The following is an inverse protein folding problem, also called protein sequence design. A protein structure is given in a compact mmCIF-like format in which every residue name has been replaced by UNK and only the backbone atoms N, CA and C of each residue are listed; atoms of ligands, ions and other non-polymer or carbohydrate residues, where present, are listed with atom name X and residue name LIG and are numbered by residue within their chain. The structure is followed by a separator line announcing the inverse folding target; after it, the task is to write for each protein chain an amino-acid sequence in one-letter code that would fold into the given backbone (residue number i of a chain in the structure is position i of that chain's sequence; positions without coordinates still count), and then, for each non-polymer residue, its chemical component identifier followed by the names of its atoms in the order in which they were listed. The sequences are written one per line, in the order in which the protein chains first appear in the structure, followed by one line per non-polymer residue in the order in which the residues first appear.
data_IF_701246283240
#
_entry.id   IF_701246283240
#
_cell.length_a   1.000
_cell.length_b   1.000
_cell.length_c   1.000
_cell.angle_alpha   90.00
_cell.angle_beta   90.00
_cell.angle_gamma   90.00
#
_symmetry.space_group_name_H-M   'P 1'
#
loop_
_entity.id
_entity.type
_entity.pdbx_description
1 polymer ?
#
# COMPACT_ATOMS: atom_id res chain seq x y z
N UNK A 1 -50.40 -59.58 2.99
CA UNK A 1 -51.38 -59.03 3.27
C UNK A 1 -51.73 -57.86 2.50
N UNK A 2 -52.55 -57.89 1.88
CA UNK A 2 -53.73 -58.17 1.31
C UNK A 2 -55.12 -56.91 1.26
N UNK A 3 -55.68 -56.87 0.06
CA UNK A 3 -56.71 -56.11 -0.37
C UNK A 3 -56.67 -54.76 -0.40
N UNK A 4 -56.59 -53.94 -2.00
CA UNK A 4 -57.64 -53.44 -2.31
C UNK A 4 -58.87 -53.77 -2.18
N UNK A 5 -60.01 -53.10 -2.57
CA UNK A 5 -60.05 -51.75 -3.65
C UNK A 5 -61.32 -50.64 -3.37
N UNK A 6 -61.20 -49.75 -4.80
CA UNK A 6 -62.25 -49.42 -5.02
C UNK A 6 -64.18 -49.27 -4.65
N UNK A 7 -64.25 -48.15 -4.69
CA UNK A 7 -65.93 -47.86 -5.42
C UNK A 7 -66.57 -46.05 -5.46
N UNK A 8 -66.84 -45.71 -6.36
CA UNK A 8 -68.02 -45.42 -7.49
C UNK A 8 -68.90 -44.49 -6.62
N UNK A 9 -68.80 -43.52 -7.47
CA UNK A 9 -70.63 -43.18 -8.02
C UNK A 9 -71.32 -41.40 -7.05
N UNK A 10 -71.40 -40.78 -8.57
CA UNK A 10 -72.13 -39.44 -8.22
C UNK A 10 -72.50 -38.25 -9.25
N UNK A 11 -73.20 -38.24 -9.95
CA UNK A 11 -73.44 -37.90 -11.27
C UNK A 11 -74.17 -36.65 -10.67
N UNK A 12 -74.29 -35.17 -11.32
CA UNK A 12 -74.79 -33.77 -10.82
C UNK A 12 -76.68 -33.57 -11.11
N UNK A 13 -77.24 -32.79 -11.60
CA UNK A 13 -76.90 -31.35 -11.80
C UNK A 13 -78.10 -30.69 -11.23
N UNK A 14 -78.54 -29.00 -11.58
CA UNK A 14 -79.21 -27.75 -11.21
C UNK A 14 -78.84 -26.92 -10.60
N UNK A 15 -78.76 -25.87 -10.35
CA UNK A 15 -79.12 -25.08 -11.85
C UNK A 15 -79.70 -23.52 -10.98
N UNK A 16 -79.68 -22.43 -11.13
CA UNK A 16 -80.30 -20.85 -11.09
C UNK A 16 -79.62 -20.58 -10.25
N UNK A 17 -79.38 -19.21 -10.56
CA UNK A 17 -79.36 -17.64 -10.66
C UNK A 17 -79.52 -16.75 -9.58
N UNK A 18 -78.91 -16.05 -8.91
CA UNK A 18 -79.49 -14.39 -8.35
C UNK A 18 -78.46 -13.81 -8.35
N UNK A 19 -78.38 -12.60 -8.70
CA UNK A 19 -77.48 -11.15 -8.59
C UNK A 19 -77.45 -10.73 -7.08
N UNK A 20 -76.29 -10.54 -6.75
CA UNK A 20 -76.53 -8.97 -5.78
C UNK A 20 -74.67 -8.67 -5.91
N UNK A 21 -74.37 -7.77 -5.57
CA UNK A 21 -73.37 -6.67 -5.31
C UNK A 21 -71.97 -6.74 -4.91
N UNK A 22 -71.39 -6.22 -5.76
CA UNK A 22 -70.27 -5.69 -5.99
C UNK A 22 -69.63 -4.70 -4.45
N UNK A 23 -68.13 -5.46 -4.40
CA UNK A 23 -67.69 -4.57 -3.30
C UNK A 23 -65.91 -5.29 -3.42
N UNK A 24 -65.90 -4.45 -4.30
CA UNK A 24 -64.48 -4.53 -4.32
C UNK A 24 -63.34 -4.40 -3.09
N UNK A 25 -63.01 -5.48 -2.58
CA UNK A 25 -61.89 -5.59 -1.69
C UNK A 25 -60.82 -5.36 -2.72
N UNK A 26 -60.41 -4.26 -2.37
CA UNK A 26 -58.77 -4.18 -2.50
C UNK A 26 -57.52 -4.94 -2.23
N UNK A 27 -56.72 -5.91 -2.53
CA UNK A 27 -55.63 -6.32 -2.20
C UNK A 27 -54.92 -5.95 -1.53
N UNK A 28 -54.13 -6.01 -0.39
CA UNK A 28 -53.08 -5.29 0.27
C UNK A 28 -52.07 -5.48 -0.84
N UNK A 29 -51.61 -4.23 -1.07
CA UNK A 29 -50.07 -4.31 -2.21
C UNK A 29 -49.00 -4.39 -1.45
N UNK A 30 -48.37 -5.59 -2.00
CA UNK A 30 -47.13 -6.38 -1.37
C UNK A 30 -45.91 -4.99 -1.42
N UNK A 31 -45.89 -5.00 -0.61
CA UNK A 31 -44.73 -4.32 -0.68
C UNK A 31 -43.06 -5.35 0.03
N UNK A 32 -42.30 -5.24 -0.67
CA UNK A 32 -40.97 -6.20 -0.55
C UNK A 32 -40.11 -5.75 0.54
N UNK A 33 -39.84 -6.54 1.72
CA UNK A 33 -39.14 -5.81 2.69
C UNK A 33 -37.79 -4.97 2.32
N UNK A 34 -37.62 -3.78 3.62
CA UNK A 34 -36.29 -2.99 2.57
C UNK A 34 -35.18 -3.76 2.51
N UNK A 35 -34.58 -3.65 1.52
CA UNK A 35 -33.15 -4.41 1.53
C UNK A 35 -32.50 -4.14 2.38
N UNK A 36 -31.53 -5.57 2.67
CA UNK A 36 -30.87 -4.55 3.90
C UNK A 36 -29.44 -3.59 3.03
N UNK A 37 -29.18 -3.35 4.18
CA UNK A 37 -28.67 -1.89 4.34
C UNK A 37 -26.65 -2.19 4.75
N UNK A 38 -26.64 -3.32 4.18
CA UNK A 38 -25.22 -4.16 4.26
C UNK A 38 -24.27 -3.37 2.97
N UNK A 39 -24.37 -2.58 2.66
CA UNK A 39 -23.23 -1.84 1.60
C UNK A 39 -21.74 -2.28 1.79
N UNK A 40 -21.85 -4.02 1.77
CA UNK A 40 -20.15 -4.77 2.20
C UNK A 40 -19.95 -4.68 0.18
N UNK A 41 -18.98 -3.77 -0.21
CA UNK A 41 -18.54 -4.68 -1.15
C UNK A 41 -18.05 -3.09 -2.36
N UNK A 42 -18.75 -1.95 -2.33
CA UNK A 42 -18.15 -0.77 -2.72
C UNK A 42 -16.24 -0.46 -3.04
N UNK A 43 -15.59 -0.85 -4.16
CA UNK A 43 -14.81 -0.43 -4.16
C UNK A 43 -13.97 1.00 -3.57
N UNK A 44 -12.80 1.05 -2.65
CA UNK A 44 -12.33 2.26 -2.78
C UNK A 44 -11.55 2.71 -3.60
N UNK A 45 -12.71 3.66 -3.89
CA UNK A 45 -12.38 5.01 -4.61
C UNK A 45 -12.05 5.67 -3.54
N UNK A 46 -10.75 6.70 -3.69
CA UNK A 46 -11.00 7.59 -2.99
C UNK A 46 -11.88 8.42 -3.67
N UNK A 47 -13.17 8.62 -3.10
CA UNK A 47 -14.66 8.84 -3.92
C UNK A 47 -14.41 10.34 -3.40
N UNK A 48 -14.70 11.16 -4.27
CA UNK A 48 -14.32 12.68 -4.34
C UNK A 48 -14.83 13.19 -3.11
N UNK A 49 -14.20 13.90 -2.89
CA UNK A 49 -15.42 14.92 -1.51
C UNK A 49 -16.60 15.34 -1.73
N UNK A 50 -17.61 15.51 -1.25
CA UNK A 50 -19.30 16.10 -1.24
C UNK A 50 -19.32 15.80 -2.80
N UNK A 51 -20.31 14.94 -3.15
CA UNK A 51 -21.16 15.29 -4.81
C UNK A 51 -20.99 16.94 -5.63
N UNK A 52 -20.82 18.25 -4.86
CA UNK A 52 -20.26 18.65 -5.26
C UNK A 52 -19.14 19.08 -5.85
N UNK A 53 -18.36 18.22 -5.91
CA UNK A 53 -16.82 18.43 -6.90
C UNK A 53 -16.78 17.73 -8.22
N UNK A 54 -17.83 16.47 -7.99
CA UNK A 54 -18.45 16.30 -9.19
C UNK A 54 -19.28 17.17 -10.86
N UNK A 55 -19.59 17.62 -9.56
CA UNK A 55 -20.46 18.96 -10.43
C UNK A 55 -19.91 19.87 -11.17
N UNK A 56 -18.43 19.89 -11.34
CA UNK A 56 -17.91 20.41 -12.50
C UNK A 56 -18.11 20.17 -13.92
N UNK A 57 -18.75 20.85 -15.11
CA UNK A 57 -19.23 20.62 -16.71
C UNK A 57 -18.02 20.00 -17.05
N UNK A 58 -17.78 19.11 -17.60
CA UNK A 58 -16.75 18.49 -18.54
C UNK A 58 -16.44 19.11 -19.52
N UNK A 59 -15.36 19.50 -19.67
CA UNK A 59 -14.38 20.45 -20.11
C UNK A 59 -13.94 19.53 -21.86
N UNK A 60 -14.92 19.64 -22.65
CA UNK A 60 -14.49 19.40 -24.01
C UNK A 60 -14.41 20.54 -25.32
N UNK A 61 -13.07 20.99 -25.46
CA UNK A 61 -12.29 19.46 -26.12
C UNK A 61 -10.77 19.45 -25.14
N UNK A 62 -10.34 18.42 -24.89
CA UNK A 62 -9.54 17.76 -24.21
C UNK A 62 -7.92 18.66 -24.47
N UNK A 63 -7.71 18.89 -26.16
CA UNK A 63 -6.53 19.34 -26.09
C UNK A 63 -6.11 21.09 -26.00
N UNK A 64 -5.05 21.32 -26.08
CA UNK A 64 -5.06 22.71 -26.05
C UNK A 64 -5.27 23.91 -27.26
N UNK A 65 -6.48 24.36 -26.72
CA UNK A 65 -7.68 25.41 -27.73
C UNK A 65 -7.96 26.18 -27.30
N UNK A 66 -7.90 27.58 -27.68
CA UNK A 66 -9.00 28.50 -27.32
C UNK A 66 -10.25 27.99 -26.81
N UNK A 67 -10.99 27.27 -26.83
CA UNK A 67 -12.54 26.86 -26.83
C UNK A 67 -12.16 26.02 -25.27
N UNK A 68 -11.26 25.32 -24.91
CA UNK A 68 -11.08 24.78 -23.76
C UNK A 68 -11.46 25.82 -22.73
N UNK A 69 -9.84 26.89 -22.63
CA UNK A 69 -9.78 28.59 -22.34
C UNK A 69 -11.24 29.15 -21.97
N UNK A 70 -11.81 29.08 -23.21
CA UNK A 70 -13.20 30.23 -23.05
C UNK A 70 -14.46 29.12 -22.28
N UNK A 71 -14.16 27.57 -22.20
CA UNK A 71 -15.01 26.98 -21.19
C UNK A 71 -14.72 27.07 -19.87
N UNK A 72 -13.56 27.03 -19.53
CA UNK A 72 -12.62 26.83 -18.25
C UNK A 72 -13.12 28.39 -17.72
N UNK A 73 -12.80 29.15 -18.41
CA UNK A 73 -13.04 30.96 -18.33
C UNK A 73 -14.39 31.34 -17.36
N UNK A 74 -15.58 30.48 -18.42
CA UNK A 74 -16.80 30.86 -17.94
C UNK A 74 -16.84 30.16 -16.42
N UNK A 75 -16.50 28.79 -16.17
CA UNK A 75 -16.78 28.24 -15.05
C UNK A 75 -16.37 28.64 -14.17
N UNK A 76 -15.01 29.52 -14.23
CA UNK A 76 -14.62 30.35 -13.41
C UNK A 76 -15.72 31.49 -12.68
N UNK A 77 -16.02 32.40 -14.12
CA UNK A 77 -16.25 33.43 -13.31
C UNK A 77 -17.88 33.10 -12.82
N UNK A 78 -18.49 31.91 -13.64
CA UNK A 78 -19.80 31.53 -12.77
C UNK A 78 -19.29 31.62 -11.37
N UNK A 79 -18.70 30.20 -11.11
CA UNK A 79 -17.76 30.20 -9.83
C UNK A 79 -17.88 31.23 -8.89
N UNK A 80 -16.79 32.53 -9.43
CA UNK A 80 -17.05 33.33 -8.79
C UNK A 80 -18.09 34.54 -8.51
N UNK A 81 -19.18 34.72 -9.64
CA UNK A 81 -20.36 35.04 -8.96
C UNK A 81 -21.64 34.01 -8.01
N UNK A 82 -21.27 32.84 -8.03
CA UNK A 82 -21.84 32.30 -6.69
C UNK A 82 -20.89 32.55 -5.47
N UNK A 83 -19.70 32.56 -5.65
CA UNK A 83 -18.78 32.58 -3.94
C UNK A 83 -19.24 34.16 -4.04
N UNK A 84 -19.76 34.96 -4.48
CA UNK A 84 -20.36 36.63 -4.46
C UNK A 84 -21.49 36.67 -3.95
N UNK A 85 -22.25 36.23 -4.64
CA UNK A 85 -23.63 36.06 -4.20
C UNK A 85 -23.91 35.62 -2.81
N UNK A 86 -23.19 34.09 -2.52
CA UNK A 86 -23.50 33.79 -1.64
C UNK A 86 -22.65 34.46 0.02
N UNK A 87 -21.78 35.47 -0.37
CA UNK A 87 -20.77 36.41 0.42
C UNK A 87 -21.91 37.30 0.47
N UNK A 88 -22.79 37.80 -0.33
CA UNK A 88 -23.63 38.94 -0.45
C UNK A 88 -24.95 38.69 0.36
N UNK A 89 -25.35 37.39 0.03
CA UNK A 89 -26.72 36.82 0.93
C UNK A 89 -26.65 36.94 2.31
N UNK A 90 -25.20 36.23 2.36
CA UNK A 90 -24.93 36.50 3.71
C UNK A 90 -24.90 37.70 4.85
N UNK A 91 -23.92 38.94 3.93
CA UNK A 91 -24.16 39.98 4.36
C UNK A 91 -25.50 40.41 4.86
N UNK A 92 -26.35 40.38 4.31
CA UNK A 92 -27.32 40.74 3.67
C UNK A 92 -28.50 40.42 5.26
N UNK A 93 -28.45 38.52 5.07
CA UNK A 93 -28.75 38.22 6.55
C UNK A 93 -28.06 38.55 7.77
N UNK A 94 -27.06 38.96 8.03
CA UNK A 94 -26.08 39.36 9.03
C UNK A 94 -27.04 41.06 9.25
N UNK A 95 -27.35 41.90 8.22
CA UNK A 95 -27.72 42.89 8.50
C UNK A 95 -29.52 42.84 8.90
N UNK A 96 -30.00 41.94 8.70
CA UNK A 96 -31.23 41.27 8.72
C UNK A 96 -31.62 40.94 10.39
N UNK A 97 -30.18 40.38 10.59
CA UNK A 97 -30.22 39.59 11.90
C UNK A 97 -29.87 40.95 12.86
N UNK A 98 -28.87 41.79 12.54
CA UNK A 98 -28.47 42.62 13.57
C UNK A 98 -29.99 44.05 13.67
N UNK A 99 -30.81 44.10 12.56
CA UNK A 99 -31.38 44.59 12.53
C UNK A 99 -33.18 44.14 13.57
N UNK A 100 -33.07 43.02 13.67
CA UNK A 100 -33.53 42.20 14.95
C UNK A 100 -33.15 41.90 15.81
N UNK A 101 -31.83 41.86 16.36
CA UNK A 101 -31.41 42.14 17.84
C UNK A 101 -31.27 43.26 18.24
N UNK A 102 -31.83 44.01 18.81
CA UNK A 102 -32.07 45.64 19.29
C UNK A 102 -31.34 45.01 20.68
N UNK A 103 -30.34 45.44 21.00
CA UNK A 103 -29.30 46.30 22.04
C UNK A 103 -28.39 45.51 22.49
N UNK A 104 -27.03 46.62 22.38
CA UNK A 104 -25.76 46.81 23.02
C UNK A 104 -25.19 45.75 23.48
N UNK A 105 -24.12 45.18 22.39
CA UNK A 105 -22.65 46.08 22.51
C UNK A 105 -22.08 46.08 21.17
N UNK A 106 -21.41 46.52 20.26
CA UNK A 106 -20.17 46.15 19.80
C UNK A 106 -19.93 47.26 18.77
N UNK A 107 -18.67 47.75 18.75
CA UNK A 107 -17.82 48.52 17.81
C UNK A 107 -16.81 47.95 17.59
N UNK A 108 -16.31 47.55 15.92
CA UNK A 108 -15.32 46.88 15.60
C UNK A 108 -15.26 45.65 15.11
N UNK A 109 -15.95 45.78 13.77
CA UNK A 109 -16.69 44.96 13.12
C UNK A 109 -15.95 44.99 11.30
N UNK A 110 -14.29 44.82 11.20
CA UNK A 110 -14.06 44.44 10.10
C UNK A 110 -13.00 43.44 9.54
N UNK A 111 -13.43 42.41 10.62
CA UNK A 111 -12.48 41.23 10.12
C UNK A 111 -12.89 39.72 10.85
N UNK A 112 -14.72 40.03 10.04
CA UNK A 112 -15.38 39.12 10.88
C UNK A 112 -16.07 37.29 9.38
N UNK A 113 -15.27 37.09 8.62
CA UNK A 113 -15.39 36.17 7.61
C UNK A 113 -14.77 34.97 7.97
N UNK A 114 -13.30 35.46 8.00
CA UNK A 114 -12.39 34.37 8.61
C UNK A 114 -12.93 34.04 10.11
N UNK A 115 -13.47 35.44 10.63
CA UNK A 115 -13.65 34.99 12.42
C UNK A 115 -14.61 33.76 12.44
N UNK A 116 -15.59 33.65 11.53
CA UNK A 116 -17.03 32.76 11.77
C UNK A 116 -16.40 31.65 11.82
N UNK A 117 -15.62 31.00 10.71
CA UNK A 117 -15.29 29.94 10.32
C UNK A 117 -14.14 29.47 11.52
N UNK A 118 -13.64 30.51 12.26
CA UNK A 118 -12.89 30.10 13.39
C UNK A 118 -13.72 29.73 14.69
N UNK A 119 -14.74 31.00 14.42
CA UNK A 119 -15.91 30.78 15.92
C UNK A 119 -16.68 29.58 15.75
N UNK A 120 -16.94 28.96 14.51
CA UNK A 120 -17.57 27.33 14.07
C UNK A 120 -16.62 26.72 14.48
N UNK A 121 -15.13 26.17 14.06
CA UNK A 121 -14.27 25.74 14.58
C UNK A 121 -14.17 25.75 15.88
N UNK A 122 -14.38 26.73 16.78
CA UNK A 122 -14.12 26.76 18.43
C UNK A 122 -15.02 26.25 18.80
N UNK A 123 -16.63 26.58 18.31
CA UNK A 123 -17.88 25.65 18.67
C UNK A 123 -17.88 24.45 18.85
N UNK A 124 -17.18 23.77 17.77
CA UNK A 124 -16.83 22.37 17.32
C UNK A 124 -16.22 21.91 18.11
N UNK A 125 -14.84 22.24 18.50
CA UNK A 125 -13.56 22.20 19.49
C UNK A 125 -14.84 22.14 21.09
N UNK A 126 -15.49 23.37 21.34
CA UNK A 126 -16.18 23.24 22.74
C UNK A 126 -17.06 21.96 22.69
N UNK A 127 -17.62 21.59 21.22
CA UNK A 127 -18.57 19.87 21.27
C UNK A 127 -17.92 18.91 21.38
N UNK A 128 -16.79 18.99 21.17
CA UNK A 128 -15.43 17.67 21.33
C UNK A 128 -15.52 17.44 22.28
N UNK A 129 -15.18 17.98 23.51
CA UNK A 129 -14.63 18.31 24.61
C UNK A 129 -13.62 17.41 25.16
N UNK A 130 -13.10 18.31 25.98
CA UNK A 130 -11.90 17.35 26.48
C UNK A 130 -11.91 16.71 27.67
N UNK A 131 -11.77 15.83 28.55
CA UNK A 131 -11.00 14.36 27.42
C UNK A 131 -11.59 13.77 26.14
N UNK A 132 -11.11 13.20 25.10
CA UNK A 132 -11.71 12.48 24.20
C UNK A 132 -11.37 11.05 24.82
N UNK A 133 -12.35 10.23 24.45
CA UNK A 133 -12.36 8.44 24.74
C UNK A 133 -11.99 8.29 23.24
N UNK A 134 -11.09 6.73 23.34
CA UNK A 134 -11.10 5.71 22.45
C UNK A 134 -12.19 4.97 22.30
N UNK A 135 -12.55 4.58 21.22
CA UNK A 135 -13.73 3.19 21.19
C UNK A 135 -13.28 3.06 19.52
N UNK A 136 -13.42 1.65 19.57
CA UNK A 136 -14.02 0.78 18.26
C UNK A 136 -15.26 0.82 17.55
N UNK A 137 -15.87 1.48 16.85
CA UNK A 137 -16.93 1.05 16.01
C UNK A 137 -17.03 -0.61 15.94
N UNK A 138 -18.33 -0.89 16.03
CA UNK A 138 -18.54 -2.17 15.74
C UNK A 138 -19.88 -2.64 15.08
N UNK A 139 -20.57 -1.66 14.76
CA UNK A 139 -22.14 -2.06 14.08
C UNK A 139 -22.60 -0.34 13.87
N UNK A 140 -23.14 0.18 12.41
CA UNK A 140 -23.70 0.66 12.26
C UNK A 140 -25.26 0.75 12.15
N UNK A 141 -26.35 1.27 12.96
CA UNK A 141 -27.63 0.95 12.99
C UNK A 141 -28.17 2.05 11.78
N UNK A 142 -27.93 2.91 12.20
CA UNK A 142 -28.48 3.98 11.28
C UNK A 142 -27.67 5.19 10.86
N UNK A 143 -28.22 6.37 10.20
CA UNK A 143 -26.98 7.41 9.73
C UNK A 143 -27.07 8.24 10.81
N UNK A 144 -27.52 8.04 11.84
CA UNK A 144 -27.01 9.02 13.21
C UNK A 144 -26.71 7.98 14.66
N UNK A 145 -26.88 6.44 14.31
CA UNK A 145 -26.60 6.29 15.65
C UNK A 145 -25.33 5.29 15.19
N UNK A 146 -24.45 4.87 16.07
CA UNK A 146 -23.92 3.26 15.87
C UNK A 146 -23.70 2.65 17.35
N UNK A 147 -23.01 1.34 16.96
CA UNK A 147 -23.17 0.91 18.97
C UNK A 147 -20.95 1.13 18.65
N UNK A 148 -20.68 1.27 19.62
CA UNK A 148 -19.12 1.79 19.63
C UNK A 148 -18.90 1.27 21.36
N UNK A 149 -17.78 -0.27 20.91
CA UNK A 149 -17.14 -0.45 22.52
C UNK A 149 -16.27 0.36 22.69
N UNK A 150 -16.18 1.03 23.70
CA UNK A 150 -15.46 1.47 24.36
C UNK A 150 -14.47 0.48 24.52
N UNK A 151 -12.81 1.08 25.42
CA UNK A 151 -11.54 0.23 25.29
C UNK A 151 -12.01 -0.22 27.13
N UNK A 152 -12.89 0.00 27.88
CA UNK A 152 -13.40 -0.58 29.15
C UNK A 152 -13.96 -1.70 28.84
N UNK A 153 -14.72 -1.95 27.69
CA UNK A 153 -15.42 -3.39 27.28
C UNK A 153 -17.20 -3.01 27.36
N UNK A 154 -17.77 -2.30 27.31
CA UNK A 154 -19.00 -2.04 27.30
C UNK A 154 -19.87 -1.35 26.25
N UNK A 155 -20.52 -2.13 25.64
CA UNK A 155 -21.06 -1.68 24.16
C UNK A 155 -22.36 -0.55 24.12
N UNK A 156 -21.80 0.86 24.03
CA UNK A 156 -22.91 1.56 24.30
C UNK A 156 -23.33 2.07 23.07
N UNK A 157 -24.46 2.14 22.85
CA UNK A 157 -25.92 3.00 21.77
C UNK A 157 -25.54 4.24 21.66
N UNK A 158 -25.30 5.13 20.53
CA UNK A 158 -24.17 6.22 20.46
C UNK A 158 -24.66 6.96 19.29
N UNK A 159 -25.15 8.54 19.78
CA UNK A 159 -25.29 9.35 18.53
C UNK A 159 -24.32 9.41 17.93
N UNK A 160 -23.95 9.66 16.49
CA UNK A 160 -23.13 9.94 14.82
C UNK A 160 -23.38 12.00 15.55
N UNK A 161 -22.25 12.72 16.32
CA UNK A 161 -22.19 14.24 15.54
C UNK A 161 -22.18 14.70 14.11
N UNK A 162 -22.94 15.95 13.67
CA UNK A 162 -22.95 15.94 12.63
C UNK A 162 -22.09 16.53 11.49
N UNK A 163 -20.84 17.02 12.17
CA UNK A 163 -19.71 17.16 11.35
C UNK A 163 -18.60 15.86 11.13
N UNK A 164 -19.21 14.99 11.88
CA UNK A 164 -18.45 13.67 11.43
C UNK A 164 -18.91 13.00 9.98
N UNK A 165 -17.60 12.67 9.07
CA UNK A 165 -17.70 12.15 7.68
C UNK A 165 -18.68 10.42 7.79
N UNK A 166 -19.70 10.43 7.59
CA UNK A 166 -20.19 9.15 7.56
C UNK A 166 -19.82 8.25 6.56
N UNK A 167 -19.29 8.56 5.79
CA UNK A 167 -18.27 7.86 4.51
C UNK A 167 -17.41 7.08 5.36
N UNK A 168 -16.49 7.66 6.00
CA UNK A 168 -15.68 7.32 6.83
C UNK A 168 -15.30 6.70 8.05
N UNK A 169 -16.69 6.26 8.22
CA UNK A 169 -16.87 4.69 9.33
C UNK A 169 -17.56 3.76 8.50
N UNK A 170 -16.07 3.02 8.79
CA UNK A 170 -16.38 1.23 8.68
C UNK A 170 -16.24 0.52 9.87
N UNK A 171 -17.01 -0.32 9.89
CA UNK A 171 -16.74 -1.24 10.81
C UNK A 171 -15.44 -1.95 11.38
N UNK A 172 -15.17 -1.51 12.90
CA UNK A 172 -14.02 -1.74 12.96
C UNK A 172 -12.68 -0.67 13.11
N UNK A 173 -13.61 0.29 12.59
CA UNK A 173 -12.78 1.60 12.31
C UNK A 173 -12.56 2.56 13.81
N UNK A 174 -11.53 2.80 14.05
CA UNK A 174 -11.27 3.83 15.76
C UNK A 174 -12.18 5.12 15.43
N UNK A 175 -12.92 5.48 16.53
CA UNK A 175 -13.30 6.38 16.77
C UNK A 175 -13.39 7.14 18.30
N UNK A 176 -13.24 8.40 17.66
CA UNK A 176 -13.46 9.45 18.65
C UNK A 176 -14.25 9.33 19.81
N UNK A 177 -14.63 9.49 20.96
CA UNK A 177 -15.95 9.33 21.96
C UNK A 177 -15.55 10.73 23.13
N UNK A 178 -17.02 11.42 22.88
CA UNK A 178 -17.08 12.44 23.90
C UNK A 178 -17.30 11.71 25.63
N UNK A 179 -16.71 12.24 26.26
CA UNK A 179 -16.41 11.71 27.88
C UNK A 179 -17.46 11.44 28.80
N UNK A 180 -18.62 12.45 28.72
CA UNK A 180 -19.61 12.35 29.09
C UNK A 180 -20.93 12.01 28.65
N UNK A 181 -20.82 11.81 27.28
CA UNK A 181 -22.02 11.38 26.48
C UNK A 181 -22.00 10.11 25.43
N UNK A 182 -20.69 9.75 25.60
CA UNK A 182 -20.16 8.80 24.58
C UNK A 182 -20.16 8.83 23.14
N UNK A 183 -20.57 10.46 22.25
CA UNK A 183 -21.36 10.66 21.49
C UNK A 183 -19.72 10.35 20.30
N UNK A 184 -20.24 9.89 19.05
CA UNK A 184 -19.19 10.04 18.01
C UNK A 184 -18.79 11.28 17.72
N UNK A 185 -17.59 12.22 18.18
CA UNK A 185 -16.41 13.18 17.76
C UNK A 185 -15.75 13.13 16.22
N UNK A 186 -15.63 12.20 16.20
CA UNK A 186 -14.63 12.21 14.97
C UNK A 186 -14.29 10.49 15.30
N UNK A 187 -13.52 10.36 13.53
CA UNK A 187 -12.97 9.29 13.25
C UNK A 187 -11.34 9.60 13.68
N UNK A 188 -10.58 8.80 14.00
CA UNK A 188 -9.06 8.37 13.69
C UNK A 188 -9.08 7.33 12.37
N UNK A 189 -8.15 8.82 11.61
CA UNK A 189 -8.34 8.18 10.08
C UNK A 189 -6.42 7.20 10.39
N UNK A 190 -5.96 7.86 11.20
CA UNK A 190 -4.24 6.64 11.18
C UNK A 190 -4.57 5.49 11.87
N UNK A 191 -5.11 4.71 11.56
CA UNK A 191 -5.01 3.24 12.72
C UNK A 191 -4.11 2.38 11.91
N UNK A 192 -2.58 3.00 10.94
CA UNK A 192 -1.81 2.22 10.82
C UNK A 192 -1.03 1.90 12.09
N UNK A 193 -0.65 0.84 12.33
CA UNK A 193 -0.38 -0.30 12.80
C UNK A 193 1.35 0.74 13.07
N UNK A 194 1.92 0.70 14.50
CA UNK A 194 3.41 1.23 13.61
C UNK A 194 4.63 0.75 13.01
N UNK A 195 4.21 -0.93 13.53
CA UNK A 195 4.98 -1.98 12.36
C UNK A 195 5.28 -1.37 11.09
N UNK A 196 4.19 -0.66 10.36
CA UNK A 196 3.72 -0.60 9.18
C UNK A 196 4.56 0.65 8.55
N UNK A 197 4.46 1.54 9.51
CA UNK A 197 5.19 2.89 9.33
C UNK A 197 6.81 2.59 9.51
N UNK A 198 7.40 1.82 10.42
CA UNK A 198 8.77 1.63 10.39
C UNK A 198 9.29 0.75 9.06
N UNK A 199 8.13 -0.25 8.03
CA UNK A 199 8.09 -0.57 6.97
C UNK A 199 8.72 0.60 5.85
N UNK A 200 7.66 1.88 5.91
CA UNK A 200 8.00 2.94 5.21
C UNK A 200 9.33 3.55 5.18
N UNK A 201 10.12 3.47 3.83
CA UNK A 201 11.38 4.01 3.86
C UNK A 201 10.92 5.83 3.31
N UNK A 202 10.81 6.92 4.53
CA UNK A 202 10.82 7.93 3.99
C UNK A 202 12.12 8.70 3.11
N UNK A 203 13.24 8.09 3.37
CA UNK A 203 14.23 8.59 2.30
C UNK A 203 14.55 7.80 1.46
N UNK A 204 14.87 8.22 -0.08
CA UNK A 204 14.81 7.48 -1.11
C UNK A 204 16.01 7.07 -0.89
N UNK A 205 16.47 5.78 -1.02
CA UNK A 205 18.25 4.90 -0.90
C UNK A 205 18.99 6.13 -1.98
N UNK A 206 20.69 6.08 -1.15
CA UNK A 206 21.27 7.40 -2.35
C UNK A 206 22.04 6.42 -3.03
N UNK A 207 21.36 4.84 -3.91
CA UNK A 207 21.97 4.51 -5.19
C UNK A 207 21.52 4.77 -6.08
N UNK A 208 22.02 4.96 -7.29
CA UNK A 208 21.54 4.85 -8.59
C UNK A 208 21.61 3.69 -9.18
N UNK A 209 21.23 3.44 -10.67
CA UNK A 209 21.67 2.45 -11.43
C UNK A 209 23.25 2.41 -11.83
N UNK A 210 23.52 3.94 -11.58
CA UNK A 210 25.01 4.31 -12.44
C UNK A 210 26.06 4.14 -11.33
N UNK A 211 25.58 3.65 -9.98
CA UNK A 211 26.57 2.71 -9.00
C UNK A 211 26.29 1.62 -9.31
N UNK A 212 25.61 0.92 -10.46
CA UNK A 212 26.18 -0.72 -10.06
C UNK A 212 26.67 -0.86 -11.76
N UNK A 213 27.61 -1.68 -10.98
CA UNK A 213 29.00 -2.12 -11.85
C UNK A 213 28.03 -3.53 -12.83
N UNK A 214 27.94 -3.14 -14.22
CA UNK A 214 27.61 -3.98 -15.28
C UNK A 214 25.68 -4.65 -14.94
N UNK A 215 25.69 -5.92 -15.45
CA UNK A 215 24.54 -5.87 -15.19
C UNK A 215 23.46 -5.49 -15.66
N UNK A 216 23.96 -5.02 -17.06
CA UNK A 216 22.89 -4.02 -18.49
C UNK A 216 21.41 -5.12 -18.43
N UNK A 217 21.33 -6.13 -18.72
CA UNK A 217 20.38 -7.13 -18.97
C UNK A 217 19.49 -7.01 -17.80
N UNK A 218 20.11 -7.55 -16.75
CA UNK A 218 19.46 -7.49 -15.74
C UNK A 218 18.45 -6.17 -15.60
N UNK A 219 19.01 -5.12 -15.19
CA UNK A 219 19.07 -3.55 -14.89
C UNK A 219 17.27 -3.66 -15.82
N UNK A 220 17.88 -3.79 -17.41
CA UNK A 220 16.37 -3.48 -18.48
C UNK A 220 15.93 -4.21 -17.76
N UNK A 221 15.79 -5.37 -18.25
CA UNK A 221 14.34 -6.52 -17.43
C UNK A 221 13.59 -6.03 -15.91
N UNK A 222 14.59 -5.44 -15.19
CA UNK A 222 14.00 -4.80 -13.90
C UNK A 222 13.20 -3.71 -14.46
N UNK A 223 13.73 -2.61 -14.87
CA UNK A 223 13.10 -1.48 -15.62
C UNK A 223 11.94 -1.79 -16.34
N UNK A 224 12.03 -3.07 -17.48
CA UNK A 224 10.88 -3.46 -18.11
C UNK A 224 9.63 -3.60 -17.14
N UNK A 225 10.01 -4.56 -16.15
CA UNK A 225 9.16 -4.49 -15.30
C UNK A 225 8.15 -3.86 -14.31
N UNK A 226 9.22 -2.88 -13.86
CA UNK A 226 8.65 -2.04 -12.49
C UNK A 226 8.75 -0.88 -13.10
N UNK A 227 9.58 0.08 -13.66
CA UNK A 227 10.16 1.28 -13.82
C UNK A 227 8.88 1.75 -15.10
N UNK A 228 8.75 0.86 -16.15
CA UNK A 228 8.40 1.19 -17.18
C UNK A 228 6.65 1.36 -17.11
N UNK A 229 6.19 0.35 -16.45
CA UNK A 229 4.49 0.35 -16.03
C UNK A 229 4.25 1.65 -15.43
N UNK A 230 5.35 2.19 -14.72
CA UNK A 230 4.72 3.14 -13.52
C UNK A 230 5.07 4.65 -14.67
N UNK A 231 5.71 4.97 -15.09
CA UNK A 231 6.25 6.35 -16.02
C UNK A 231 5.08 6.13 -17.17
N UNK A 232 4.82 5.27 -17.88
CA UNK A 232 4.41 5.37 -19.29
C UNK A 232 3.30 3.72 -19.35
N UNK A 233 2.20 3.81 -18.52
CA UNK A 233 1.10 2.93 -18.36
C UNK A 233 0.37 2.91 -20.24
N UNK A 234 0.30 3.88 -20.86
CA UNK A 234 -0.04 4.35 -22.02
C UNK A 234 0.13 3.25 -22.98
N UNK A 235 1.91 2.81 -23.30
CA UNK A 235 2.40 1.67 -23.77
C UNK A 235 1.95 0.24 -23.78
N UNK A 236 1.06 0.10 -22.63
CA UNK A 236 0.67 -1.35 -22.41
C UNK A 236 -0.85 -1.44 -22.37
N UNK A 237 -1.42 -0.21 -22.37
CA UNK A 237 -2.92 0.15 -23.57
C UNK A 237 -3.05 -0.20 -24.52
N UNK A 238 -1.73 0.61 -25.12
CA UNK A 238 -2.06 0.42 -26.51
C UNK A 238 -1.89 -0.82 -27.15
N UNK A 239 -0.80 -1.80 -26.73
CA UNK A 239 -0.59 -2.79 -27.24
C UNK A 239 -1.72 -3.86 -26.18
N UNK A 240 -2.60 -3.36 -25.38
CA UNK A 240 -3.67 -4.38 -25.20
C UNK A 240 -3.19 -5.22 -24.14
N UNK A 241 -1.76 -5.14 -23.45
CA UNK A 241 -1.19 -6.24 -22.36
C UNK A 241 -1.15 -5.79 -21.39
N UNK A 242 -1.33 -6.72 -20.11
CA UNK A 242 -0.96 -6.64 -18.61
C UNK A 242 0.25 -6.24 -18.31
N UNK A 243 0.59 -5.57 -17.78
CA UNK A 243 1.87 -5.28 -17.06
C UNK A 243 2.28 -6.25 -16.09
N UNK A 244 3.42 -7.08 -16.20
CA UNK A 244 3.72 -8.20 -15.00
C UNK A 244 3.81 -7.41 -13.86
N UNK A 245 2.99 -8.68 -12.88
CA UNK A 245 2.67 -7.94 -11.08
C UNK A 245 4.28 -8.43 -10.79
N UNK A 246 4.84 -9.17 -10.04
CA UNK A 246 5.91 -9.76 -9.53
C UNK A 246 7.35 -10.43 -10.10
N UNK A 247 8.61 -9.75 -9.71
CA UNK A 247 9.41 -9.65 -10.11
C UNK A 247 10.23 -10.64 -9.07
N UNK A 248 11.20 -11.89 -9.29
CA UNK A 248 12.14 -12.66 -8.06
C UNK A 248 13.22 -12.10 -8.64
N UNK A 249 14.21 -11.83 -7.66
CA UNK A 249 15.70 -11.80 -8.29
C UNK A 249 16.15 -13.04 -7.23
N UNK A 250 17.34 -13.70 -7.99
CA UNK A 250 17.68 -15.06 -7.17
C UNK A 250 19.35 -15.08 -7.85
N UNK A 251 20.22 -15.70 -7.38
CA UNK A 251 21.50 -15.44 -7.22
C UNK A 251 22.12 -16.33 -6.16
N UNK A 252 23.60 -16.20 -6.29
CA UNK A 252 24.68 -16.17 -5.07
C UNK A 252 24.40 -15.06 -4.68
N UNK A 253 24.64 -15.04 -3.22
CA UNK A 253 25.15 -13.95 -2.21
C UNK A 253 26.39 -13.03 -2.61
N UNK A 254 25.81 -11.77 -2.04
CA UNK A 254 27.19 -10.55 -2.39
C UNK A 254 26.78 -10.15 -4.08
N UNK A 255 25.74 -10.44 -4.83
CA UNK A 255 25.76 -10.19 -6.33
C UNK A 255 24.93 -8.86 -6.89
N UNK A 256 25.07 -8.52 -5.75
CA UNK A 256 23.97 -7.31 -5.89
C UNK A 256 22.34 -6.77 -5.87
N UNK A 257 21.64 -8.36 -5.41
CA UNK A 257 20.49 -8.17 -5.61
C UNK A 257 19.51 -7.07 -4.60
N UNK A 258 19.92 -6.88 -3.78
CA UNK A 258 19.33 -5.65 -2.74
C UNK A 258 19.77 -4.76 -3.05
N UNK A 259 21.14 -4.08 -3.65
CA UNK A 259 21.61 -2.94 -4.33
C UNK A 259 20.70 -2.55 -5.52
N UNK A 260 20.46 -3.60 -6.47
CA UNK A 260 19.05 -3.41 -7.57
C UNK A 260 17.94 -3.11 -6.77
N UNK A 261 17.23 -3.43 -6.39
CA UNK A 261 16.31 -3.17 -5.63
C UNK A 261 15.86 -1.67 -5.13
N UNK A 262 17.32 -1.11 -4.47
CA UNK A 262 17.38 0.33 -3.67
C UNK A 262 17.82 1.38 -4.99
N UNK A 263 18.57 0.87 -6.24
CA UNK A 263 18.49 1.59 -7.43
C UNK A 263 17.03 2.10 -8.05
N UNK A 264 15.97 1.21 -8.23
CA UNK A 264 14.78 0.86 -8.82
C UNK A 264 14.23 1.69 -7.74
N UNK A 265 14.39 1.82 -6.23
CA UNK A 265 13.25 2.73 -5.52
C UNK A 265 13.67 4.27 -6.00
N UNK A 266 14.87 4.56 -5.82
CA UNK A 266 15.65 5.40 -6.30
C UNK A 266 14.89 6.93 -7.63
N UNK A 267 14.74 5.55 -8.49
CA UNK A 267 14.41 5.96 -10.00
C UNK A 267 12.87 6.08 -9.95
N UNK A 268 12.31 5.66 -9.23
CA UNK A 268 10.45 5.10 -9.67
C UNK A 268 9.89 6.46 -8.90
N UNK A 269 10.68 7.07 -8.06
CA UNK A 269 9.77 8.24 -6.89
C UNK A 269 8.48 7.20 -6.51
N UNK A 270 8.20 6.17 -6.17
CA UNK A 270 7.19 5.79 -6.03
C UNK A 270 7.06 5.37 -4.03
N UNK A 271 5.86 5.00 -3.28
CA UNK A 271 6.33 4.75 -2.03
C UNK A 271 6.73 2.93 -2.50
N UNK A 272 8.00 3.32 -1.62
CA UNK A 272 8.63 2.21 -1.34
C UNK A 272 8.39 1.56 -0.08
N UNK A 273 8.33 0.42 0.07
CA UNK A 273 7.93 -0.50 1.41
C UNK A 273 8.77 -1.80 1.60
N UNK A 274 10.07 -1.67 2.28
CA UNK A 274 11.05 -2.96 2.66
C UNK A 274 10.56 -3.49 3.69
N UNK A 275 10.32 -4.70 3.55
CA UNK A 275 10.16 -5.67 4.72
C UNK A 275 11.76 -6.88 4.82
N UNK A 276 12.01 -7.58 5.63
CA UNK A 276 12.95 -8.74 5.73
C UNK A 276 12.00 -9.78 5.89
N UNK A 277 12.17 -10.86 5.02
CA UNK A 277 11.43 -12.11 5.48
C UNK A 277 11.50 -12.96 6.65
N UNK A 278 12.56 -12.44 7.57
CA UNK A 278 12.54 -13.00 8.85
C UNK A 278 11.48 -12.07 9.84
N UNK A 279 10.74 -10.76 9.46
CA UNK A 279 10.27 -9.77 10.08
C UNK A 279 8.94 -10.35 10.03
N UNK A 280 8.52 -11.35 8.88
CA UNK A 280 7.27 -11.94 8.93
C UNK A 280 6.76 -13.28 9.61
N UNK A 281 7.95 -13.43 10.27
CA UNK A 281 7.44 -14.68 11.56
C UNK A 281 7.85 -13.73 12.58
N UNK A 282 6.50 -13.58 13.51
CA UNK A 282 6.16 -13.67 14.92
C UNK A 282 5.93 -14.48 16.14
N UNK A 283 6.07 -14.38 16.93
CA UNK A 283 5.99 -15.10 18.41
C UNK A 283 4.91 -15.57 18.42
N UNK A 284 3.92 -14.70 18.29
CA UNK A 284 2.17 -15.03 18.25
C UNK A 284 1.49 -15.56 17.11
N UNK A 285 0.65 -16.52 17.71
CA UNK A 285 -0.12 -17.09 16.56
C UNK A 285 -0.90 -16.06 16.17
N UNK A 286 -0.95 -15.99 14.91
CA UNK A 286 -2.13 -15.16 14.04
C UNK A 286 -1.77 -13.66 13.51
N UNK A 287 -0.25 -13.41 14.82
CA UNK A 287 0.49 -12.29 14.12
C UNK A 287 0.82 -11.86 12.98
N UNK A 288 1.21 -13.10 12.21
CA UNK A 288 2.02 -12.88 10.71
C UNK A 288 1.52 -13.21 9.65
N UNK A 289 0.09 -13.21 9.89
CA UNK A 289 -0.97 -13.11 8.57
C UNK A 289 -1.48 -11.68 8.67
N UNK A 290 -1.41 -11.90 9.87
CA UNK A 290 -2.48 -10.05 9.99
C UNK A 290 -1.54 -8.79 9.74
N UNK A 291 -0.11 -8.85 9.66
CA UNK A 291 0.67 -8.46 9.37
C UNK A 291 1.15 -8.08 7.20
N UNK A 292 0.98 -9.31 6.90
CA UNK A 292 0.78 -9.81 5.66
C UNK A 292 -0.13 -8.78 5.15
N UNK A 293 -1.48 -9.04 5.42
CA UNK A 293 -2.20 -8.05 5.37
C UNK A 293 -2.56 -6.26 5.51
N UNK A 294 -2.01 -6.21 6.80
CA UNK A 294 -1.60 -4.79 6.72
C UNK A 294 -0.87 -4.58 5.76
N UNK A 295 0.15 -4.82 5.70
CA UNK A 295 1.30 -4.50 4.44
C UNK A 295 0.84 -4.17 3.10
N UNK A 296 0.31 -5.17 2.61
CA UNK A 296 -0.41 -4.92 1.48
C UNK A 296 -1.87 -3.60 1.47
N UNK A 297 -2.71 -3.98 2.41
CA UNK A 297 -3.30 -2.27 2.61
C UNK A 297 -2.49 -1.39 2.60
N UNK A 298 -1.46 -0.98 3.70
CA UNK A 298 -0.97 0.19 3.27
C UNK A 298 -0.10 0.15 2.12
N UNK A 299 -0.13 -0.67 0.95
CA UNK A 299 0.88 -0.70 0.26
C UNK A 299 -0.35 0.10 -1.12
N UNK A 300 -1.59 -0.81 -1.10
CA UNK A 300 -2.51 -0.46 -1.84
C UNK A 300 -3.35 1.11 -1.43
N UNK A 301 -3.28 2.42 -0.01
CA UNK A 301 -3.52 2.92 0.31
C UNK A 301 -2.84 4.31 -0.54
N UNK A 302 -1.43 4.06 0.07
CA UNK A 302 -0.13 4.73 -0.76
C UNK A 302 0.28 4.14 -2.09
N UNK A 303 -0.82 3.38 -2.95
CA UNK A 303 -0.55 3.51 -4.42
C UNK A 303 0.08 4.75 -5.76
N UNK A 304 1.04 4.95 -6.24
CA UNK A 304 1.32 4.04 -7.13
C UNK A 304 2.89 3.28 -5.89
N UNK A 305 3.16 2.26 -5.73
CA UNK A 305 4.08 1.74 -4.31
C UNK A 305 4.57 0.59 -5.34
N UNK A 306 5.54 0.12 -4.23
CA UNK A 306 6.33 -0.94 -4.44
C UNK A 306 7.46 -1.82 -2.86
N UNK A 307 6.36 -3.05 -2.83
CA UNK A 307 6.67 -3.23 -2.08
C UNK A 307 7.91 -4.50 -2.45
N UNK A 308 9.05 -4.30 -1.53
CA UNK A 308 10.68 -5.33 -1.63
C UNK A 308 10.36 -6.53 -0.15
N UNK A 309 10.23 -7.43 -0.55
CA UNK A 309 10.51 -8.67 -0.30
C UNK A 309 12.25 -8.98 0.03
N UNK A 310 13.00 -9.07 1.01
CA UNK A 310 14.45 -9.15 1.13
C UNK A 310 14.31 -10.42 1.73
N UNK A 311 15.29 -11.82 1.36
CA UNK A 311 15.17 -13.30 1.84
C UNK A 311 14.11 -13.73 2.16
N UNK A 312 13.37 -13.91 1.36
CA UNK A 312 12.06 -14.59 1.11
C UNK A 312 12.15 -16.35 1.56
N UNK A 313 13.55 -16.62 1.54
CA UNK A 313 13.92 -17.73 1.87
C UNK A 313 13.64 -18.35 3.18
N UNK A 314 13.70 -17.67 3.76
CA UNK A 314 13.54 -17.41 5.63
C UNK A 314 12.08 -17.81 5.83
N UNK A 315 11.00 -17.43 4.77
CA UNK A 315 9.33 -18.08 5.20
C UNK A 315 9.11 -18.83 3.93
N UNK A 316 9.86 -18.84 2.16
CA UNK A 316 9.45 -19.61 2.08
C UNK A 316 10.28 -20.92 1.82
N UNK A 317 10.51 -21.59 2.26
CA UNK A 317 11.46 -22.95 2.67
C UNK A 317 10.46 -24.31 2.62
N UNK A 318 10.28 -24.87 1.65
CA UNK A 318 9.39 -26.32 1.27
C UNK A 318 9.72 -26.63 2.62
N UNK A 319 8.65 -26.90 3.39
CA UNK A 319 8.23 -27.61 4.32
C UNK A 319 7.27 -28.68 4.71
N UNK A 320 7.92 -29.86 4.73
CA UNK A 320 7.22 -30.99 3.92
C UNK A 320 6.62 -31.05 5.52
N UNK A 321 5.30 -31.23 5.99
CA UNK A 321 4.54 -31.28 7.26
C UNK A 321 5.27 -31.84 8.49
N UNK A 322 5.65 -30.65 9.28
CA UNK A 322 6.26 -30.46 10.05
C UNK A 322 5.37 -30.37 11.61
N UNK A 323 5.11 -31.40 12.91
CA UNK A 323 4.31 -31.73 13.55
C UNK A 323 4.62 -29.94 14.73
N UNK A 324 5.75 -29.96 14.05
CA UNK A 324 5.68 -28.39 15.45
C UNK A 324 5.08 -26.74 15.08
N UNK A 325 4.14 -26.63 15.54
CA UNK A 325 3.29 -25.81 15.80
C UNK A 325 3.92 -24.46 15.66
N UNK A 326 5.13 -23.83 15.86
CA UNK A 326 5.89 -22.62 14.82
C UNK A 326 5.80 -23.33 13.30
N UNK A 327 5.92 -24.35 12.85
CA UNK A 327 6.09 -24.19 11.69
C UNK A 327 5.00 -24.04 10.72
N UNK A 328 3.72 -24.73 11.57
CA UNK A 328 2.12 -24.46 10.69
C UNK A 328 2.44 -22.95 10.77
N UNK A 329 2.70 -22.14 11.41
CA UNK A 329 2.34 -20.50 11.91
C UNK A 329 2.98 -20.59 10.15
N UNK A 330 4.26 -20.46 10.12
CA UNK A 330 4.95 -19.65 9.33
C UNK A 330 4.71 -20.11 7.84
N UNK A 331 4.02 -21.57 7.49
CA UNK A 331 3.15 -22.09 6.74
C UNK A 331 1.94 -21.01 6.39
N UNK A 332 1.45 -20.87 7.35
CA UNK A 332 -0.19 -19.83 7.55
C UNK A 332 0.61 -18.54 6.99
N UNK A 333 1.81 -17.91 7.46
CA UNK A 333 1.91 -16.71 7.25
C UNK A 333 2.23 -16.48 5.53
N UNK A 334 3.31 -17.72 4.80
CA UNK A 334 3.09 -17.88 3.59
C UNK A 334 2.07 -18.02 2.65
N UNK A 335 0.82 -19.05 3.33
CA UNK A 335 -0.25 -18.82 2.37
C UNK A 335 -1.08 -17.66 2.84
N UNK A 336 -1.18 -16.86 3.52
CA UNK A 336 -1.66 -15.87 3.35
C UNK A 336 -0.90 -14.50 2.54
N UNK A 337 0.67 -14.75 2.19
CA UNK A 337 1.34 -13.62 1.75
C UNK A 337 0.68 -14.21 0.06
N UNK A 338 0.79 -15.43 0.14
CA UNK A 338 0.39 -16.51 -1.73
C UNK A 338 -0.87 -15.42 -1.97
N UNK A 339 -2.06 -15.36 -0.87
CA UNK A 339 -3.35 -14.94 -1.01
C UNK A 339 -3.22 -13.73 -1.32
N UNK A 340 -2.46 -12.76 -0.72
CA UNK A 340 -1.96 -11.31 -1.00
C UNK A 340 -1.15 -11.17 -2.45
N UNK A 341 -1.15 -12.06 -2.52
CA UNK A 341 0.01 -11.80 -4.32
C UNK A 341 -0.77 -12.39 -5.46
N UNK A 342 -2.00 -12.98 -5.32
CA UNK A 342 -2.16 -13.89 -6.03
C UNK A 342 -4.13 -12.89 -6.64
N UNK A 343 -4.46 -12.83 -5.36
CA UNK A 343 -5.82 -12.17 -4.66
C UNK A 343 -6.35 -11.00 -5.67
N UNK A 344 -7.66 -11.86 -5.98
CA UNK A 344 -8.88 -11.41 -7.13
C UNK A 344 -9.58 -9.90 -6.87
N UNK A 345 -8.15 -9.12 -5.99
CA UNK A 345 -9.10 -7.57 -6.21
C UNK A 345 -8.36 -7.05 -7.07
N UNK A 346 -8.77 -6.05 -8.27
CA UNK A 346 -8.17 -5.04 -8.66
C UNK A 346 -7.48 -4.20 -8.16
N UNK A 347 -5.91 -5.07 -7.37
CA UNK A 347 -4.87 -4.47 -7.32
C UNK A 347 -4.41 -2.94 -7.84
N UNK A 348 -4.77 -1.66 -6.94
CA UNK A 348 -4.26 -0.55 -7.74
C UNK A 348 -2.32 -1.18 -8.30
N UNK A 349 -1.85 0.03 -8.45
CA UNK A 349 -0.54 0.43 -9.51
C UNK A 349 0.61 -0.13 -7.85
N UNK A 350 0.91 -1.32 -7.49
CA UNK A 350 1.70 -2.42 -6.23
C UNK A 350 2.11 -3.52 -7.10
N UNK A 351 3.64 -3.13 -6.93
CA UNK A 351 4.49 -3.67 -7.48
C UNK A 351 5.09 -4.33 -6.42
N UNK A 352 5.50 -5.74 -6.90
CA UNK A 352 6.05 -6.68 -5.75
C UNK A 352 7.72 -7.20 -6.19
N UNK A 353 8.62 -6.63 -5.70
CA UNK A 353 10.08 -7.09 -5.80
C UNK A 353 10.25 -8.43 -4.57
N UNK A 354 10.85 -9.30 -5.09
CA UNK A 354 11.26 -10.41 -4.01
C UNK A 354 12.57 -10.84 -4.47
N UNK A 355 13.85 -10.96 -3.04
CA UNK A 355 14.88 -11.26 -3.43
C UNK A 355 15.14 -12.29 -2.39
N UNK A 356 15.84 -13.69 -3.12
CA UNK A 356 15.87 -14.86 -2.66
C UNK A 356 17.56 -15.15 -2.81
N UNK A 357 18.40 -16.21 -2.21
CA UNK A 357 19.47 -16.63 -2.65
C UNK A 357 19.24 -18.23 -2.57
N UNK A 358 18.84 -18.79 -2.83
CA UNK A 358 17.84 -20.21 -3.44
C UNK A 358 16.54 -19.99 -3.60
N UNK A 359 16.35 -19.75 -4.55
CA UNK A 359 14.81 -20.42 -5.74
C UNK A 359 14.61 -22.13 -5.50
N UNK A 360 15.46 -22.73 -5.10
CA UNK A 360 14.94 -24.24 -5.27
C UNK A 360 14.37 -24.57 -4.25
N UNK A 361 15.09 -23.84 -2.80
CA UNK A 361 14.35 -23.98 -1.65
C UNK A 361 12.43 -23.15 -0.93
N UNK A 362 12.31 -22.49 -3.00
CA UNK A 362 11.26 -21.37 -2.24
C UNK A 362 10.10 -22.42 -2.79
N UNK A 363 8.70 -22.54 -2.29
CA UNK A 363 7.75 -23.20 -2.70
C UNK A 363 6.96 -23.20 -3.83
N UNK A 364 6.81 -23.75 -4.89
CA UNK A 364 6.05 -23.78 -6.12
C UNK A 364 5.02 -23.18 -6.51
N UNK A 365 4.37 -22.99 -5.61
CA UNK A 365 3.70 -22.00 -5.59
C UNK A 365 3.42 -20.51 -5.77
N UNK A 366 4.70 -20.09 -4.68
CA UNK A 366 4.94 -18.57 -4.90
C UNK A 366 5.63 -18.55 -6.61
N UNK A 367 6.20 -18.84 -7.27
CA UNK A 367 7.28 -19.20 -8.47
C UNK A 367 6.13 -18.70 -9.60
N UNK A 368 4.86 -19.58 -9.57
CA UNK A 368 4.41 -19.88 -10.48
C UNK A 368 3.96 -18.31 -11.30
N UNK A 369 3.67 -18.45 -12.38
CA UNK A 369 3.16 -17.65 -13.63
C UNK A 369 2.02 -16.98 -13.15
N UNK A 370 1.75 -15.57 -13.18
CA UNK A 370 0.56 -15.29 -12.89
C UNK A 370 0.71 -14.50 -11.32
N UNK A 371 1.97 -14.89 -10.60
CA UNK A 371 2.39 -14.13 -9.19
C UNK A 371 3.64 -13.41 -9.58
N UNK A 372 4.46 -14.25 -10.28
CA UNK A 372 5.89 -13.90 -10.15
C UNK A 372 6.10 -14.03 -11.64
N UNK A 373 5.76 -13.12 -12.78
CA UNK A 373 5.81 -12.91 -13.75
C UNK A 373 7.21 -13.01 -14.70
N UNK A 374 8.40 -12.66 -14.11
CA UNK A 374 9.79 -12.62 -13.96
C UNK A 374 10.68 -12.94 -13.57
N UNK A 375 11.88 -13.76 -13.48
CA UNK A 375 12.44 -14.55 -12.72
C UNK A 375 13.71 -13.84 -13.35
N UNK A 376 14.96 -13.39 -12.05
CA UNK A 376 16.06 -12.59 -12.92
C UNK A 376 16.81 -13.21 -12.09
N UNK A 377 18.15 -14.05 -12.44
CA UNK A 377 19.25 -14.77 -12.22
C UNK A 377 20.18 -13.51 -12.40
N UNK A 378 21.07 -13.52 -11.15
CA UNK A 378 22.16 -13.14 -10.85
C UNK A 378 23.67 -13.64 -10.83
N UNK A 379 24.22 -13.87 -12.00
CA UNK A 379 25.16 -14.82 -11.76
C UNK A 379 26.68 -13.95 -10.74
N UNK A 380 27.72 -15.01 -10.75
CA UNK A 380 28.87 -14.18 -10.41
C UNK A 380 29.37 -13.57 -11.51
N UNK A 381 30.15 -12.44 -11.42
CA UNK A 381 30.15 -10.90 -12.43
C UNK A 381 31.63 -11.98 -13.19
N UNK A 382 31.15 -11.64 -14.68
CA UNK A 382 32.58 -11.51 -15.53
C UNK A 382 33.75 -10.71 -15.39
N UNK A 383 34.85 -10.99 -16.26
CA UNK A 383 36.04 -10.30 -16.26
C UNK A 383 35.75 -8.78 -16.61
N UNK A 384 35.15 -8.40 -17.18
CA UNK A 384 34.84 -7.06 -17.99
C UNK A 384 33.88 -6.64 -16.62
N UNK A 385 32.99 -7.28 -16.05
CA UNK A 385 32.07 -6.81 -15.10
C UNK A 385 32.54 -6.38 -13.59
N UNK A 386 33.48 -7.02 -13.83
CA UNK A 386 34.58 -7.35 -12.75
C UNK A 386 35.36 -5.93 -12.37
N UNK A 387 36.09 -5.85 -14.06
CA UNK A 387 36.68 -3.98 -14.00
C UNK A 387 35.75 -3.13 -13.43
N UNK A 388 34.36 -3.09 -14.25
CA UNK A 388 33.56 -1.52 -13.75
C UNK A 388 33.18 -1.67 -12.50
N UNK A 389 33.01 -2.98 -11.15
CA UNK A 389 33.19 -2.79 -9.89
C UNK A 389 33.96 -2.50 -9.34
N UNK A 390 35.23 -2.85 -9.76
CA UNK A 390 36.55 -2.44 -9.37
C UNK A 390 36.66 -0.81 -9.64
N UNK A 391 36.37 -0.06 -11.00
CA UNK A 391 36.47 1.09 -11.51
C UNK A 391 35.46 1.86 -10.42
N UNK A 392 34.29 1.33 -10.39
CA UNK A 392 33.16 1.88 -9.58
C UNK A 392 33.45 2.19 -8.54
N UNK A 393 34.12 1.76 -7.43
CA UNK A 393 34.33 1.49 -5.96
C UNK A 393 35.92 2.25 -5.73
N UNK A 394 36.56 2.10 -6.71
CA UNK A 394 38.14 3.00 -6.56
C UNK A 394 37.63 4.24 -6.72
N UNK A 395 36.91 4.77 -7.61
CA UNK A 395 36.16 6.02 -8.29
C UNK A 395 36.37 7.15 -6.98
N UNK A 396 35.94 6.62 -5.57
CA UNK A 396 35.79 7.38 -4.72
C UNK A 396 37.25 7.73 -3.66
N UNK A 397 38.16 6.70 -4.23
CA UNK A 397 39.27 6.31 -3.79
C UNK A 397 40.54 7.41 -3.80
N UNK A 398 41.27 7.57 -3.45
CA UNK A 398 42.85 8.24 -3.60
C UNK A 398 43.91 6.83 -4.05
N UNK A 399 43.87 6.38 -5.25
CA UNK A 399 45.09 5.73 -5.43
C UNK A 399 46.20 6.41 -6.21
N UNK A 400 47.44 5.26 -6.04
CA UNK A 400 48.83 5.70 -6.25
C UNK A 400 48.48 5.05 -7.59
N UNK A 401 49.27 6.03 -8.96
CA UNK A 401 49.93 5.58 -9.67
C UNK A 401 50.38 4.20 -10.09
N UNK A 402 50.87 3.78 -8.76
CA UNK A 402 51.70 2.35 -9.12
C UNK A 402 50.39 1.08 -8.35
N UNK A 403 49.53 1.44 -8.81
CA UNK A 403 47.91 0.46 -8.48
C UNK A 403 47.93 -0.23 -10.18
N UNK A 404 47.56 -0.97 -10.15
CA UNK A 404 47.05 -1.85 -11.25
C UNK A 404 46.17 -2.72 -11.20
N UNK A 405 44.83 -2.37 -11.76
CA UNK A 405 43.59 -3.02 -10.97
C UNK A 405 43.77 -4.51 -11.93
N UNK A 406 44.23 -4.72 -13.13
CA UNK A 406 44.27 -5.61 -13.77
C UNK A 406 44.73 -7.05 -13.21
N UNK A 407 46.13 -6.95 -12.41
CA UNK A 407 46.48 -8.31 -11.53
C UNK A 407 45.19 -8.49 -10.77
N UNK A 408 44.52 -7.84 -10.48
CA UNK A 408 43.13 -8.63 -9.69
C UNK A 408 42.28 -9.29 -10.69
N UNK A 409 41.43 -8.51 -11.99
CA UNK A 409 40.76 -8.88 -12.62
C UNK A 409 41.43 -10.37 -13.53
N UNK A 410 42.28 -10.25 -13.47
CA UNK A 410 43.02 -11.76 -14.49
C UNK A 410 42.92 -12.73 -14.04
N UNK A 411 42.91 -12.69 -12.30
CA UNK A 411 42.66 -13.97 -11.36
C UNK A 411 41.47 -14.90 -11.83
N UNK A 412 41.24 -16.21 -11.80
CA UNK A 412 40.39 -16.98 -12.15
C UNK A 412 40.03 -17.42 -10.13
N UNK A 413 39.32 -16.10 -9.88
CA UNK A 413 38.90 -16.12 -8.03
C UNK A 413 37.19 -15.79 -8.20
N UNK A 414 36.64 -17.03 -7.91
CA UNK A 414 34.93 -16.70 -7.50
C UNK A 414 35.03 -15.34 -6.89
N UNK A 415 35.09 -13.99 -7.20
CA UNK A 415 34.76 -12.88 -6.24
C UNK A 415 33.99 -12.75 -6.73
N UNK A 416 32.57 -12.39 -5.32
CA UNK A 416 31.67 -11.79 -5.47
C UNK A 416 31.93 -9.94 -5.81
N UNK A 417 30.65 -9.20 -6.00
CA UNK A 417 30.87 -7.59 -5.52
C UNK A 417 31.14 -7.30 -4.66
N UNK A 418 30.33 -8.01 -3.39
CA UNK A 418 30.60 -7.36 -2.15
C UNK A 418 31.93 -7.80 -1.76
N UNK A 419 32.88 -9.19 -2.00
CA UNK A 419 33.95 -9.21 -1.81
C UNK A 419 34.79 -8.08 -2.37
N UNK A 420 34.74 -7.63 -3.64
CA UNK A 420 35.55 -6.54 -4.73
C UNK A 420 35.27 -5.26 -3.55
N UNK A 421 34.21 -5.05 -3.13
CA UNK A 421 33.94 -3.76 -2.25
C UNK A 421 34.61 -3.70 -1.06
N UNK A 422 34.41 -5.37 -0.22
CA UNK A 422 35.58 -5.66 0.77
C UNK A 422 37.38 -5.39 0.77
N UNK A 423 37.36 -5.81 -0.11
CA UNK A 423 38.84 -5.39 -0.64
C UNK A 423 39.12 -4.37 -0.89
N UNK A 424 38.47 -3.39 -1.45
CA UNK A 424 38.48 -1.73 -1.67
C UNK A 424 38.53 -1.36 -0.17
N UNK A 425 37.30 -1.40 0.66
CA UNK A 425 37.40 -0.99 1.89
C UNK A 425 38.20 -1.44 2.86
N UNK A 426 38.61 -2.72 3.02
CA UNK A 426 40.15 -2.87 3.73
C UNK A 426 41.94 -2.48 2.95
N UNK A 427 41.36 -2.40 1.88
CA UNK A 427 42.74 -1.46 1.24
C UNK A 427 42.63 -0.07 2.11
N UNK A 428 41.69 0.51 2.16
CA UNK A 428 41.93 1.96 2.36
C UNK A 428 41.84 1.86 4.00
N UNK A 429 41.68 1.15 4.56
CA UNK A 429 41.42 1.17 5.75
C UNK A 429 43.04 0.64 6.33
N UNK A 430 44.05 -0.41 6.07
CA UNK A 430 45.05 -0.02 6.08
C UNK A 430 46.03 1.12 5.14
N UNK A 431 45.84 1.62 4.64
CA UNK A 431 46.23 2.92 3.97
C UNK A 431 46.17 3.99 5.42
N UNK A 432 44.78 4.05 5.82
CA UNK A 432 44.70 5.00 6.79
C UNK A 432 45.57 4.56 8.48
N UNK A 433 45.48 3.56 8.88
CA UNK A 433 46.34 2.43 10.06
C UNK A 433 47.70 3.00 9.82
N UNK A 434 48.07 3.34 8.46
CA UNK A 434 49.45 3.51 8.18
C UNK A 434 49.65 5.22 8.24
N UNK A 435 48.38 5.70 8.24
CA UNK A 435 48.35 7.41 8.09
C UNK A 435 48.72 7.86 6.76
N UNK A 436 48.06 7.10 5.61
CA UNK A 436 48.28 7.75 4.68
C UNK A 436 46.86 7.74 3.66
N UNK A 437 47.42 8.68 2.90
CA UNK A 437 45.59 9.56 2.16
C UNK A 437 45.95 8.56 0.91
N UNK A 438 46.90 8.07 0.32
CA UNK A 438 46.78 7.01 -1.07
C UNK A 438 46.98 6.12 -0.71
N UNK A 439 46.29 5.01 -1.12
CA UNK A 439 46.05 3.44 -1.31
C UNK A 439 47.37 2.94 -2.02
N UNK A 440 48.40 2.15 -1.86
CA UNK A 440 49.49 1.70 -2.41
C UNK A 440 48.90 0.09 -2.65
N UNK A 441 49.84 -0.82 -4.04
CA UNK A 441 49.60 -1.58 -4.26
C UNK A 441 49.82 -2.98 -3.55
N UNK A 442 50.91 -2.71 -2.86
CA UNK A 442 50.95 -3.67 -0.97
C UNK A 442 49.40 -3.55 -0.25
N UNK A 443 48.92 -2.42 -0.07
CA UNK A 443 47.75 -2.59 0.53
C UNK A 443 46.50 -3.68 -0.30
N UNK A 444 46.14 -3.18 -1.29
CA UNK A 444 45.57 -3.92 -2.21
C UNK A 444 45.60 -5.79 -2.04
N UNK A 445 46.99 -5.88 -1.88
CA UNK A 445 47.67 -7.73 -1.98
C UNK A 445 47.04 -8.19 -0.56
N UNK A 446 47.83 -7.22 0.71
CA UNK A 446 47.39 -7.65 1.60
C UNK A 446 45.71 -7.54 1.87
N UNK A 447 44.71 -6.34 1.35
CA UNK A 447 43.48 -6.66 1.33
C UNK A 447 42.94 -8.21 1.11
N UNK A 448 43.45 -8.45 -0.38
CA UNK A 448 42.94 -9.45 -0.92
C UNK A 448 43.10 -11.27 0.39
N UNK A 449 44.50 -11.13 0.45
CA UNK A 449 44.83 -12.25 1.27
C UNK A 449 44.04 -12.23 2.58
N UNK A 450 43.33 -11.46 3.56
CA UNK A 450 42.84 -11.47 4.03
C UNK A 450 41.30 -11.73 4.03
N UNK A 451 40.53 -11.27 2.77
CA UNK A 451 39.04 -11.44 2.32
C UNK A 451 39.22 -12.85 2.06
N UNK A 452 40.27 -13.04 1.56
CA UNK A 452 39.93 -14.71 0.57
C UNK A 452 40.17 -15.46 1.90
N UNK A 453 41.32 -16.00 2.96
CA UNK A 453 40.91 -16.23 4.31
C UNK A 453 39.94 -16.41 5.01
N UNK A 454 39.54 -15.37 4.84
CA UNK A 454 37.76 -15.46 5.79
C UNK A 454 36.89 -15.89 4.68
N UNK A 455 36.82 -16.06 3.54
CA UNK A 455 36.03 -16.90 2.88
C UNK A 455 36.52 -18.12 2.55
N UNK A 456 37.63 -18.59 2.64
CA UNK A 456 37.92 -19.95 2.65
C UNK A 456 37.93 -20.87 3.88
N UNK A 457 37.34 -19.86 5.34
CA UNK A 457 37.69 -20.83 6.53
C UNK A 457 35.38 -20.53 6.78
N UNK A 458 34.92 -20.15 5.86
CA UNK A 458 33.07 -20.25 6.03
C UNK A 458 32.74 -21.43 4.74
N UNK A 459 33.83 -22.06 3.94
CA UNK A 459 33.46 -23.56 3.01
C UNK A 459 33.93 -24.78 4.10
N UNK A 460 33.39 -25.49 4.19
CA UNK A 460 33.98 -26.97 4.91
C UNK A 460 34.60 -27.43 3.47
N UNK A 461 35.99 -27.38 3.67
CA UNK A 461 36.78 -28.16 2.24
C UNK A 461 36.47 -29.75 2.68
N UNK A 462 36.13 -30.07 1.26
CA UNK A 462 36.19 -31.29 1.42
C UNK A 462 34.48 -31.95 0.31
N UNK A 463 34.39 -31.89 -0.85
CA UNK A 463 33.82 -33.01 -1.45
C UNK A 463 34.35 -32.80 -2.65
N UNK A 464 34.86 -32.35 -3.56
CA UNK A 464 35.80 -32.54 -5.14
C UNK A 464 37.04 -32.67 -4.54
N UNK A 465 37.69 -34.33 -5.00
CA UNK A 465 38.58 -34.62 -5.69
C UNK A 465 38.49 -34.92 -6.52
#
# INVERSE_FOLDING_TARGET
MGNQPSGLGGSGPNGENNQDKDKKKEKPKYEPPPRPTTRIGAKKRKAAGPNAATNLPAVYPTSRCKLRYLRMQRIHDHLLLEEEYVENQERLRKAKAAKEGGSSTISTVDLDSLDRDADERSRVDDLRGTPMGVGTLEEMIDDDHAIVSSTTGPEYYVSIMSFVDKDLLEPGASVLLHHKSVSIVGVLTDDADPLVTVMKLDKAPTESYADIGGLEAQIQEVRESVELPLLHPELYEEMGIKPPKGVILYGAPGTGKTLLAKAVANQTSATFLRIVGSELIQKYLGDGPRLVRQLFQVAAENAPSIVFIDEIDAIGTKRYESTSGGEREVQRTMLELLNQLDGFDDRGDVKVIMATNKIDTLDPALIRPGRIDRKILFENPDQVTKRKIFTLHTSKMSLNDDVDLEEFIGQKDDLSGADIKAICSEAGLLALRERRMRVQMEDFRTARERVLKTKSEGEPEGLYL
#
